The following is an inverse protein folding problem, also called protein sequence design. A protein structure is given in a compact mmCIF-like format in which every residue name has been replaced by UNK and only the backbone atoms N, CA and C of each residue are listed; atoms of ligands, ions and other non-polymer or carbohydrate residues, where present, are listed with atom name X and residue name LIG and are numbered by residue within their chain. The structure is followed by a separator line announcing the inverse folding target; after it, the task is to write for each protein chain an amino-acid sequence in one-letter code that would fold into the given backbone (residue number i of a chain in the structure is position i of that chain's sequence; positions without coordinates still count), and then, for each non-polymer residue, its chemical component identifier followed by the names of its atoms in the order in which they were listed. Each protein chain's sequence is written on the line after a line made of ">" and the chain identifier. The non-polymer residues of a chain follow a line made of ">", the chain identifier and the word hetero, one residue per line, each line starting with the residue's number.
data_IF_025069125441
#
_entry.id   IF_025069125441
#
_cell.length_a   1.000
_cell.length_b   1.000
_cell.length_c   1.000
_cell.angle_alpha   90.00
_cell.angle_beta   90.00
_cell.angle_gamma   90.00
#
_symmetry.space_group_name_H-M   'P 1'
#
loop_
_entity.id
_entity.type
_entity.pdbx_description
1 polymer ?
#
# COMPACT_ATOMS: atom_id res chain seq x y z
N UNK A 1 19.48 55.35 50.32
CA UNK A 1 20.04 54.53 51.49
C UNK A 1 19.04 53.39 52.06
N UNK A 2 19.09 52.24 52.04
CA UNK A 2 19.48 51.17 51.27
C UNK A 2 18.18 50.58 49.84
N UNK A 3 18.93 49.85 48.64
CA UNK A 3 18.26 49.10 48.14
C UNK A 3 17.78 47.67 48.58
N UNK A 4 17.05 47.14 48.08
CA UNK A 4 16.62 45.46 48.44
C UNK A 4 15.29 44.94 48.57
N UNK A 5 14.24 45.29 46.88
CA UNK A 5 13.24 44.37 46.63
C UNK A 5 13.34 44.09 45.49
N UNK A 6 13.30 42.79 45.74
CA UNK A 6 13.24 41.68 45.00
C UNK A 6 12.75 42.34 43.42
N UNK A 7 13.60 42.31 42.44
CA UNK A 7 13.45 42.46 40.87
C UNK A 7 12.74 41.69 40.28
N UNK A 8 12.31 40.44 40.12
CA UNK A 8 11.39 39.95 38.68
C UNK A 8 12.70 39.40 37.96
N UNK A 9 12.70 38.31 38.05
CA UNK A 9 13.22 37.19 37.20
C UNK A 9 12.43 36.43 36.54
N UNK A 10 10.81 36.70 36.18
CA UNK A 10 10.40 35.14 35.32
C UNK A 10 10.85 34.89 33.97
N UNK A 11 11.77 34.15 34.20
CA UNK A 11 12.78 33.44 33.54
C UNK A 11 12.08 31.77 32.93
N UNK A 12 10.65 32.11 32.44
CA UNK A 12 9.89 30.90 31.81
C UNK A 12 9.84 31.00 30.47
N UNK A 13 10.86 30.58 29.85
CA UNK A 13 11.05 30.07 28.64
C UNK A 13 9.66 29.37 28.04
N UNK A 14 9.12 29.85 26.95
CA UNK A 14 8.26 29.76 26.39
C UNK A 14 8.64 29.06 25.14
N UNK A 15 9.38 27.83 25.53
CA UNK A 15 9.44 27.12 24.20
C UNK A 15 8.45 27.21 23.55
N UNK A 16 8.65 27.82 22.12
CA UNK A 16 7.94 27.09 20.52
C UNK A 16 8.10 26.35 21.14
N UNK A 17 6.81 25.54 21.11
CA UNK A 17 6.38 24.06 20.94
C UNK A 17 5.98 24.02 19.52
N UNK A 18 6.82 24.35 18.26
CA UNK A 18 6.46 24.03 17.03
C UNK A 18 5.85 22.52 16.73
N UNK A 19 4.50 22.38 16.53
CA UNK A 19 4.41 20.96 15.94
C UNK A 19 4.59 20.82 14.92
N UNK A 20 6.01 20.57 14.47
CA UNK A 20 6.46 19.92 13.42
C UNK A 20 5.90 18.86 13.26
N UNK A 21 4.84 18.99 12.33
CA UNK A 21 3.89 17.53 11.85
C UNK A 21 4.35 17.02 10.49
N UNK A 22 5.63 17.11 11.27
CA UNK A 22 6.34 15.72 10.27
C UNK A 22 5.61 14.71 10.53
N UNK A 23 4.38 14.36 9.98
CA UNK A 23 4.10 12.47 9.88
C UNK A 23 5.45 11.94 9.59
N UNK A 24 5.65 11.12 10.38
CA UNK A 24 7.26 10.55 10.14
C UNK A 24 6.18 9.10 9.34
N UNK A 25 7.06 9.50 8.05
CA UNK A 25 7.35 8.19 7.31
C UNK A 25 7.25 7.09 7.23
N UNK A 26 6.00 5.96 7.78
CA UNK A 26 6.28 5.00 7.59
C UNK A 26 7.41 4.29 6.66
N UNK A 27 8.54 4.17 7.03
CA UNK A 27 8.96 3.37 5.54
C UNK A 27 8.45 2.11 5.70
N UNK A 28 7.39 2.07 4.90
CA UNK A 28 6.87 0.69 3.92
C UNK A 28 7.87 -0.55 3.75
N UNK A 29 8.54 -1.39 4.22
CA UNK A 29 9.17 -2.72 3.94
C UNK A 29 8.53 -3.40 2.59
N UNK A 30 9.21 -4.30 1.75
CA UNK A 30 9.20 -5.01 0.84
C UNK A 30 8.20 -6.38 1.32
N UNK A 31 8.17 -6.72 2.43
CA UNK A 31 7.12 -7.65 3.22
C UNK A 31 5.95 -7.00 3.75
N UNK A 32 5.44 -5.62 3.46
CA UNK A 32 4.64 -5.10 3.64
C UNK A 32 3.83 -4.56 2.56
N UNK A 33 4.62 -4.52 0.94
CA UNK A 33 4.14 -4.63 -0.07
C UNK A 33 3.21 -5.78 -0.51
N UNK A 34 2.10 -5.98 -0.25
CA UNK A 34 1.18 -7.31 -0.15
C UNK A 34 -0.42 -7.39 0.82
N UNK A 35 -0.25 -8.93 1.02
CA UNK A 35 -1.79 -9.68 1.37
C UNK A 35 -1.39 -10.11 3.02
N UNK A 36 -2.15 -10.48 3.76
CA UNK A 36 -1.78 -11.18 5.04
C UNK A 36 -3.32 -12.24 5.45
N UNK A 37 -2.88 -13.14 5.82
CA UNK A 37 -4.13 -14.12 6.14
C UNK A 37 -4.48 -13.33 7.50
N UNK A 38 -6.02 -13.20 7.78
CA UNK A 38 -6.36 -13.08 8.75
C UNK A 38 -6.42 -14.16 10.06
N UNK A 39 -6.50 -15.12 8.98
CA UNK A 39 -6.56 -16.56 10.40
C UNK A 39 -5.29 -16.73 10.78
N UNK A 40 -4.06 -16.62 10.36
CA UNK A 40 -3.20 -16.61 10.82
C UNK A 40 -1.47 -15.92 10.46
N UNK A 41 -1.89 -14.73 9.98
CA UNK A 41 -0.80 -13.79 9.88
C UNK A 41 0.39 -13.99 8.96
N UNK A 42 0.07 -15.52 8.08
CA UNK A 42 1.20 -15.38 7.11
C UNK A 42 0.87 -14.40 5.88
N UNK A 43 1.88 -13.89 5.50
CA UNK A 43 2.33 -13.28 4.42
C UNK A 43 2.88 -13.49 2.94
N UNK A 44 1.69 -12.92 1.90
CA UNK A 44 2.55 -13.07 0.46
C UNK A 44 2.63 -11.72 -0.09
N UNK A 45 3.62 -11.77 -0.28
CA UNK A 45 3.93 -10.32 -0.93
C UNK A 45 5.04 -9.92 -1.94
N UNK A 46 4.99 -8.50 -2.41
CA UNK A 46 5.57 -8.44 -3.58
C UNK A 46 7.44 -9.21 -3.51
N UNK A 47 7.64 -9.96 -4.62
CA UNK A 47 9.13 -10.40 -4.59
C UNK A 47 8.89 -11.66 -4.16
N UNK A 48 8.13 -12.38 -3.29
CA UNK A 48 8.21 -13.23 -2.63
C UNK A 48 8.45 -14.69 -4.07
N UNK A 49 9.18 -15.63 -3.72
CA UNK A 49 9.58 -16.90 -4.41
C UNK A 49 7.97 -17.89 -4.42
N UNK A 50 7.60 -17.80 -5.95
CA UNK A 50 6.42 -18.91 -6.10
C UNK A 50 6.77 -20.15 -5.04
N UNK A 51 7.21 -21.04 -4.66
CA UNK A 51 7.58 -21.87 -3.68
C UNK A 51 7.19 -21.61 -1.89
N UNK A 52 7.19 -20.23 -1.79
CA UNK A 52 7.04 -19.78 -0.57
C UNK A 52 5.75 -19.64 -0.45
N UNK A 53 5.49 -18.80 -1.33
CA UNK A 53 3.53 -18.50 -1.63
C UNK A 53 2.65 -19.38 -1.45
N UNK A 54 3.10 -21.14 -2.44
CA UNK A 54 2.74 -22.31 -2.31
C UNK A 54 2.23 -22.55 -1.17
N UNK A 55 3.33 -22.32 -0.08
CA UNK A 55 3.12 -22.66 1.48
C UNK A 55 2.04 -22.16 1.90
N UNK A 56 1.87 -20.93 1.47
CA UNK A 56 0.84 -19.83 2.24
C UNK A 56 -0.58 -20.35 1.71
N UNK A 57 -0.58 -19.97 0.48
CA UNK A 57 -2.52 -20.07 -0.44
C UNK A 57 -2.23 -21.20 -0.86
N UNK A 58 -1.66 -22.31 -0.83
CA UNK A 58 -1.68 -23.87 -1.36
C UNK A 58 -1.75 -23.48 -3.01
N UNK A 59 -1.63 -24.79 -3.44
CA UNK A 59 -1.65 -24.82 -4.74
C UNK A 59 -2.27 -24.20 -5.87
N UNK A 60 -2.08 -23.33 -6.89
CA UNK A 60 -2.50 -22.10 -7.41
C UNK A 60 -2.77 -22.84 -9.43
N UNK A 61 -3.89 -22.64 -9.85
CA UNK A 61 -4.28 -22.67 -10.80
C UNK A 61 -4.07 -22.03 -12.00
N UNK A 62 -3.21 -22.39 -13.20
CA UNK A 62 -2.94 -21.43 -14.20
C UNK A 62 -3.52 -20.90 -14.75
N UNK A 63 -4.26 -19.76 -15.15
CA UNK A 63 -5.53 -19.13 -15.79
C UNK A 63 -4.89 -18.26 -17.26
N UNK A 64 -5.93 -18.01 -17.87
CA UNK A 64 -5.60 -17.23 -19.15
C UNK A 64 -4.74 -15.80 -18.84
N UNK A 65 -3.56 -15.93 -19.69
CA UNK A 65 -2.61 -14.78 -19.78
C UNK A 65 -0.91 -14.66 -19.09
N UNK A 66 -1.36 -16.20 -18.33
CA UNK A 66 -0.09 -16.57 -17.18
C UNK A 66 -0.32 -15.94 -15.53
N UNK A 67 -1.79 -15.97 -15.63
CA UNK A 67 -2.16 -15.85 -14.00
C UNK A 67 -2.52 -16.68 -13.38
N UNK A 68 -1.75 -17.12 -12.03
CA UNK A 68 -2.42 -17.99 -11.26
C UNK A 68 -2.93 -17.89 -10.37
N UNK A 69 -4.36 -18.54 -10.54
CA UNK A 69 -4.91 -18.05 -9.59
C UNK A 69 -5.48 -19.30 -8.28
N UNK A 70 -5.59 -18.75 -7.25
CA UNK A 70 -5.84 -19.42 -5.96
C UNK A 70 -7.33 -19.37 -5.73
N UNK A 71 -7.71 -20.39 -4.67
CA UNK A 71 -8.93 -21.11 -4.14
C UNK A 71 -9.51 -19.55 -3.31
N UNK A 72 -8.73 -19.54 -2.90
CA UNK A 72 -8.95 -18.15 -1.77
C UNK A 72 -9.71 -16.76 -2.64
N UNK A 73 -9.83 -16.45 -3.59
CA UNK A 73 -10.15 -14.82 -4.45
C UNK A 73 -8.73 -14.16 -4.79
N UNK A 74 -7.75 -15.00 -4.47
CA UNK A 74 -6.19 -14.17 -5.04
C UNK A 74 -6.04 -14.64 -5.94
N UNK A 75 -5.06 -13.60 -7.00
CA UNK A 75 -4.43 -14.05 -8.30
C UNK A 75 -3.03 -13.31 -8.26
N UNK A 76 -2.12 -14.30 -9.13
CA UNK A 76 -0.94 -13.72 -8.81
C UNK A 76 -0.07 -13.61 -10.22
N UNK A 77 0.85 -12.98 -10.66
CA UNK A 77 1.69 -12.96 -11.88
C UNK A 77 2.81 -13.40 -11.10
N UNK A 78 3.52 -13.86 -11.98
CA UNK A 78 4.68 -13.85 -11.38
C UNK A 78 6.08 -13.44 -12.76
N UNK A 79 7.00 -12.99 -12.17
CA UNK A 79 8.41 -12.31 -13.30
C UNK A 79 9.26 -12.86 -12.63
N UNK A 80 9.89 -13.91 -13.18
CA UNK A 80 11.59 -14.41 -12.66
C UNK A 80 11.12 -15.53 -11.58
N UNK A 81 10.04 -16.36 -11.57
CA UNK A 81 9.75 -17.01 -9.82
C UNK A 81 9.51 -16.30 -8.72
N UNK A 82 9.61 -14.98 -8.99
CA UNK A 82 8.57 -13.93 -8.02
C UNK A 82 8.10 -13.16 -8.13
N UNK A 83 6.91 -13.12 -7.05
CA UNK A 83 5.46 -12.54 -7.63
C UNK A 83 5.58 -10.92 -7.66
N UNK A 84 5.15 -10.23 -8.71
CA UNK A 84 5.27 -9.65 -9.60
C UNK A 84 3.68 -8.59 -9.56
N UNK A 85 3.19 -9.17 -9.47
CA UNK A 85 1.31 -8.40 -8.84
C UNK A 85 0.74 -9.53 -7.88
N UNK A 86 -0.20 -8.87 -7.31
CA UNK A 86 -0.93 -9.46 -6.54
C UNK A 86 -2.32 -8.76 -6.93
N UNK A 87 -3.42 -9.78 -7.19
CA UNK A 87 -4.85 -9.38 -7.12
C UNK A 87 -5.79 -9.94 -6.17
N UNK A 88 -6.70 -9.16 -5.52
CA UNK A 88 -7.36 -9.27 -4.49
C UNK A 88 -8.70 -9.34 -4.60
N UNK A 89 -9.35 -10.09 -4.91
CA UNK A 89 -11.01 -10.18 -5.45
C UNK A 89 -11.75 -10.36 -4.33
N UNK A 90 -13.24 -10.08 -4.69
CA UNK A 90 -14.25 -10.13 -3.48
C UNK A 90 -14.03 -11.52 -2.55
N UNK A 91 -14.07 -12.67 -3.44
CA UNK A 91 -13.71 -13.96 -2.53
C UNK A 91 -12.67 -13.92 -1.74
N UNK A 92 -11.79 -13.13 -1.62
CA UNK A 92 -10.85 -12.90 -0.27
C UNK A 92 -11.15 -12.66 0.54
N UNK A 93 -12.09 -11.69 0.55
CA UNK A 93 -13.20 -10.99 2.12
C UNK A 93 -13.27 -11.64 3.33
N UNK A 94 -12.73 -11.09 4.03
CA UNK A 94 -12.63 -11.94 5.45
C UNK A 94 -11.23 -13.08 5.55
N UNK A 95 -11.03 -13.04 4.51
CA UNK A 95 -9.75 -14.60 4.64
C UNK A 95 -8.83 -13.46 4.37
N UNK A 96 -8.31 -12.74 3.60
CA UNK A 96 -7.10 -11.75 3.06
C UNK A 96 -7.71 -10.25 3.69
N UNK A 97 -6.09 -9.30 3.50
CA UNK A 97 -6.27 -8.04 3.99
C UNK A 97 -5.04 -7.85 3.30
N UNK A 98 -5.19 -6.47 2.81
CA UNK A 98 -3.28 -6.03 2.69
C UNK A 98 -2.64 -5.75 3.98
N UNK A 99 -1.12 -6.08 3.83
CA UNK A 99 -0.73 -5.68 4.63
C UNK A 99 -0.54 -4.41 5.56
N UNK A 100 -1.33 -3.19 5.33
CA UNK A 100 -1.20 -1.98 6.01
C UNK A 100 -3.24 -2.33 6.34
N UNK A 101 -4.14 -3.23 6.37
CA UNK A 101 -5.11 -3.92 7.04
C UNK A 101 -6.07 -3.10 6.08
N UNK A 102 -6.13 -2.96 4.86
CA UNK A 102 -6.82 -2.52 3.94
C UNK A 102 -7.54 -4.04 3.30
N UNK A 103 -8.88 -3.73 3.62
CA UNK A 103 -10.15 -4.66 3.38
C UNK A 103 -11.06 -4.63 2.15
N UNK A 104 -11.46 -6.08 1.56
CA UNK A 104 -12.47 -5.68 0.72
C UNK A 104 -13.74 -5.19 1.21
N UNK A 105 -14.59 -4.22 0.78
CA UNK A 105 -15.76 -3.91 1.34
C UNK A 105 -15.53 -2.26 2.17
N UNK A 106 -14.56 -2.32 2.24
CA UNK A 106 -13.75 -0.77 3.04
C UNK A 106 -14.34 0.08 1.79
N UNK A 107 -14.76 1.63 2.36
CA UNK A 107 -14.83 2.94 1.51
C UNK A 107 -14.10 3.65 1.32
N UNK A 108 -13.13 4.64 0.58
CA UNK A 108 -12.69 5.58 0.14
C UNK A 108 -11.92 6.08 1.24
N UNK A 109 -13.03 6.60 1.78
CA UNK A 109 -12.26 7.54 3.24
C UNK A 109 -11.89 6.45 4.32
N UNK A 110 -12.28 5.17 4.38
CA UNK A 110 -11.31 4.10 4.82
C UNK A 110 -10.19 3.64 4.47
N UNK A 111 -9.76 3.60 3.16
CA UNK A 111 -8.49 3.71 2.30
C UNK A 111 -7.58 4.67 2.62
N UNK A 112 -8.14 5.55 2.71
CA UNK A 112 -7.15 6.77 3.08
C UNK A 112 -6.93 7.10 4.30
N UNK A 113 -8.11 6.88 5.36
CA UNK A 113 -6.78 6.42 6.47
C UNK A 113 -5.94 5.47 6.81
N UNK A 114 -5.90 4.29 5.79
CA UNK A 114 -5.05 3.39 6.16
C UNK A 114 -3.52 4.11 5.19
N UNK A 115 -3.31 4.29 4.28
CA UNK A 115 -2.82 4.84 2.99
C UNK A 115 -2.34 6.33 2.96
N UNK A 116 -3.21 7.07 3.44
CA UNK A 116 -3.07 8.42 3.60
C UNK A 116 -3.48 9.22 2.33
N UNK A 117 -3.56 10.48 2.00
CA UNK A 117 -4.51 11.20 1.05
C UNK A 117 -3.55 11.80 0.16
N UNK A 118 -2.31 11.15 -0.10
CA UNK A 118 -1.23 10.94 -1.23
C UNK A 118 -1.45 10.17 -1.92
N UNK A 119 -1.81 10.34 -3.41
CA UNK A 119 -2.31 9.41 -4.42
C UNK A 119 -2.66 10.20 -5.49
N UNK A 120 -3.05 9.42 -6.61
CA UNK A 120 -3.42 10.33 -7.76
C UNK A 120 -4.96 10.83 -7.55
N UNK A 121 -5.05 11.48 -8.17
CA UNK A 121 -6.32 12.12 -8.41
C UNK A 121 -7.42 11.62 -8.84
N UNK A 122 -8.25 11.44 -8.40
CA UNK A 122 -9.57 10.37 -8.43
C UNK A 122 -10.72 10.87 -8.26
N UNK A 123 -11.87 10.61 -8.82
CA UNK A 123 -13.49 10.71 -8.54
C UNK A 123 -13.87 9.99 -7.82
N UNK A 124 -15.05 10.17 -7.18
CA UNK A 124 -15.89 9.42 -6.13
C UNK A 124 -15.62 7.64 -6.99
N UNK A 125 -16.36 7.35 -8.15
CA UNK A 125 -16.83 6.43 -8.56
C UNK A 125 -15.52 6.12 -9.46
N UNK A 126 -14.56 6.45 -9.01
CA UNK A 126 -13.13 6.00 -9.67
C UNK A 126 -12.05 5.22 -8.74
N UNK A 127 -11.20 4.36 -9.17
CA UNK A 127 -10.59 3.61 -8.07
C UNK A 127 -9.52 4.86 -7.11
N UNK A 128 -9.11 4.35 -6.34
CA UNK A 128 -7.76 5.18 -5.65
C UNK A 128 -6.40 4.12 -6.01
N UNK A 129 -5.73 4.99 -6.41
CA UNK A 129 -4.27 4.54 -6.84
C UNK A 129 -3.27 5.43 -6.42
N UNK A 130 -2.62 4.78 -5.14
CA UNK A 130 -1.43 5.06 -4.25
C UNK A 130 -0.48 4.78 -5.56
N UNK A 131 0.90 5.59 -5.24
CA UNK A 131 2.31 5.48 -6.34
C UNK A 131 3.29 5.11 -5.10
N UNK A 132 3.94 4.02 -4.87
CA UNK A 132 4.81 3.98 -4.23
C UNK A 132 6.22 4.01 -4.39
N UNK A 133 7.10 5.23 -3.99
CA UNK A 133 8.64 4.87 -4.59
C UNK A 133 9.22 4.18 -3.59
N UNK A 134 9.82 2.82 -3.80
CA UNK A 134 10.26 1.87 -3.12
C UNK A 134 11.55 2.06 -3.07
N UNK A 135 12.13 3.18 -3.60
CA UNK A 135 13.76 3.58 -3.30
C UNK A 135 13.65 5.18 -2.04
N UNK A 136 12.57 5.76 -2.50
CA UNK A 136 12.55 6.82 -1.39
C UNK A 136 11.69 6.34 -0.27
N UNK A 137 10.67 5.43 -0.56
CA UNK A 137 10.07 4.74 0.44
C UNK A 137 8.95 5.96 0.38
N UNK A 138 8.67 6.40 0.30
CA UNK A 138 6.94 7.45 0.12
C UNK A 138 6.34 7.48 -1.13
N UNK A 139 5.08 7.96 -0.55
CA UNK A 139 3.88 8.27 -1.28
C UNK A 139 4.13 9.12 -2.62
N UNK A 140 3.62 8.76 -3.70
CA UNK A 140 4.22 9.99 -5.20
C UNK A 140 2.03 10.82 -5.49
N UNK A 141 2.17 11.87 -6.34
CA UNK A 141 1.08 11.69 -6.75
C UNK A 141 0.84 11.72 -7.72
N UNK A 142 1.93 11.12 -8.75
CA UNK A 142 2.06 11.08 -10.08
C UNK A 142 2.53 9.80 -10.20
N UNK A 143 2.79 9.01 -11.23
CA UNK A 143 3.78 8.16 -11.80
C UNK A 143 4.36 9.01 -12.81
N UNK A 144 6.14 8.75 -12.54
CA UNK A 144 7.03 9.28 -13.39
C UNK A 144 8.26 8.22 -13.74
N UNK A 145 8.11 7.63 -15.01
CA UNK A 145 9.61 6.96 -14.87
C UNK A 145 9.75 7.09 -16.36
N UNK A 146 11.13 6.68 -17.02
CA UNK A 146 11.51 7.24 -18.24
C UNK A 146 12.31 6.09 -18.58
N UNK A 147 12.30 5.07 -17.92
CA UNK A 147 12.95 3.55 -17.92
C UNK A 147 12.35 2.64 -17.38
N UNK A 148 12.84 1.32 -17.48
CA UNK A 148 11.74 0.01 -17.45
C UNK A 148 12.62 -0.34 -15.80
N UNK A 149 13.78 -0.32 -15.39
CA UNK A 149 14.32 -0.31 -14.16
C UNK A 149 13.49 0.54 -13.15
N UNK A 150 13.28 2.13 -13.76
CA UNK A 150 12.20 3.39 -12.79
C UNK A 150 11.35 2.82 -13.10
N UNK A 151 10.68 2.39 -13.88
CA UNK A 151 9.28 1.13 -13.09
C UNK A 151 8.76 0.68 -12.18
N UNK A 152 10.05 -1.01 -12.47
CA UNK A 152 9.87 -1.90 -11.69
C UNK A 152 10.00 -1.09 -10.24
N UNK A 153 10.11 0.04 -9.89
CA UNK A 153 10.88 0.44 -8.78
C UNK A 153 8.94 1.57 -7.94
N UNK A 154 8.19 1.73 -8.88
CA UNK A 154 7.59 2.29 -8.60
C UNK A 154 6.03 1.61 -8.18
N UNK A 155 5.86 1.01 -7.15
CA UNK A 155 4.56 0.09 -6.88
C UNK A 155 3.29 0.93 -7.03
N UNK A 156 2.41 0.18 -7.80
CA UNK A 156 1.19 0.67 -7.87
C UNK A 156 0.22 0.10 -6.62
N UNK A 157 -0.55 0.77 -5.92
CA UNK A 157 -1.67 0.10 -5.06
C UNK A 157 -3.18 0.58 -5.37
N UNK A 158 -3.98 0.20 -5.79
CA UNK A 158 -4.89 0.29 -6.35
C UNK A 158 -6.04 -0.12 -5.43
N UNK A 159 -7.11 -0.05 -5.25
CA UNK A 159 -8.69 0.40 -4.64
C UNK A 159 -9.34 0.01 -5.50
N UNK A 160 -9.93 -0.59 -6.26
CA UNK A 160 -11.19 -0.46 -6.98
C UNK A 160 -12.40 -0.54 -6.35
N UNK A 161 -13.28 -0.09 -6.69
CA UNK A 161 -14.97 0.51 -6.17
C UNK A 161 -15.52 -0.03 -6.60
N UNK A 162 -16.62 -0.94 -6.42
CA UNK A 162 -18.14 -1.29 -7.17
C UNK A 162 -18.62 -0.21 -7.15
N UNK A 163 -19.52 0.48 -8.04
CA UNK A 163 -19.99 1.71 -8.77
C UNK A 163 -21.25 1.84 -8.12
N UNK A 164 -22.15 1.02 -7.67
CA UNK A 164 -23.23 0.57 -7.31
C UNK A 164 -23.10 0.77 -5.28
N UNK A 165 -22.54 0.23 -4.82
CA UNK A 165 -22.25 0.17 -3.40
C UNK A 165 -21.12 1.54 -2.67
N UNK A 166 -20.22 1.85 -3.75
CA UNK A 166 -18.86 3.00 -2.94
C UNK A 166 -17.85 2.04 -2.55
N UNK A 167 -18.13 0.65 -2.52
CA UNK A 167 -17.08 -0.15 -1.41
C UNK A 167 -16.34 -0.76 -2.44
N UNK A 168 -14.80 -1.18 -2.01
CA UNK A 168 -13.58 -1.61 -2.29
C UNK A 168 -14.08 -2.87 -2.86
N UNK A 169 -14.23 -3.55 -4.30
CA UNK A 169 -14.31 -4.43 -4.41
C UNK A 169 -13.18 -5.44 -4.91
N UNK A 170 -12.29 -4.61 -5.61
CA UNK A 170 -10.71 -5.44 -5.66
C UNK A 170 -9.65 -4.61 -5.42
N UNK A 171 -8.35 -5.13 -4.68
CA UNK A 171 -7.35 -4.21 -4.83
C UNK A 171 -6.37 -4.99 -5.80
N UNK A 172 -5.56 -4.05 -6.39
CA UNK A 172 -4.11 -4.18 -7.23
C UNK A 172 -2.84 -4.15 -6.55
N UNK A 173 -2.19 -4.79 -6.51
CA UNK A 173 -0.39 -4.29 -6.12
C UNK A 173 0.31 -4.71 -7.12
N UNK A 174 1.24 -3.92 -8.08
CA UNK A 174 2.01 -4.47 -9.01
C UNK A 174 3.15 -3.23 -8.89
N UNK A 175 3.84 -3.60 -10.16
CA UNK A 175 4.66 -2.70 -9.98
C UNK A 175 4.30 -1.23 -11.40
N UNK A 176 4.62 -0.47 -12.09
CA UNK A 176 4.24 0.25 -13.36
C UNK A 176 4.76 0.08 -14.40
N UNK A 177 5.61 -1.10 -14.20
CA UNK A 177 6.35 -2.10 -15.50
C UNK A 177 5.40 -2.24 -16.54
N UNK A 178 4.11 -2.67 -15.39
CA UNK A 178 3.00 -3.43 -16.01
C UNK A 178 1.82 -2.32 -17.31
N UNK A 179 2.33 -1.10 -16.98
CA UNK A 179 1.40 -0.66 -17.07
C UNK A 179 2.04 0.17 -18.79
N UNK A 180 3.51 -0.01 -19.45
CA UNK A 180 3.93 0.19 -20.23
C UNK A 180 5.22 -0.52 -20.71
N UNK A 181 5.42 -1.61 -20.48
CA UNK A 181 6.58 -2.31 -21.14
C UNK A 181 6.12 -4.31 -20.29
N UNK A 182 5.26 -4.46 -20.09
CA UNK A 182 4.89 -5.65 -20.04
C UNK A 182 3.97 -5.56 -21.50
N UNK A 183 4.66 -6.92 -22.60
CA UNK A 183 4.08 -7.53 -23.55
C UNK A 183 3.37 -8.94 -23.45
#
# INVERSE_FOLDING_TARGET
>A
MRLGGQLFILFTILILCGCSSGQDLVKIAKEDLGIVSIADGRKVYYGMKRADVESVLGQGKEAERGVIKYDSGVELFYRDDEVAAIIMEEEAKGIYKTAQNAEIGMSKDEIEQIYGTIHMPSKKELPLTYVYDMKKGVFLEEISHSTEEEAKNLLLIIASVDKNSLRTDMFFIYDSYYLGYAK
#
